data_IF_083184152366
#
_entry.id   IF_083184152366
#
_cell.length_a   1.000
_cell.length_b   1.000
_cell.length_c   1.000
_cell.angle_alpha   90.00
_cell.angle_beta   90.00
_cell.angle_gamma   90.00
#
_symmetry.space_group_name_H-M   'P 1'
#
loop_
_entity.id
_entity.type
_entity.pdbx_description
1 polymer ?
#
# COMPACT_ATOMS: atom_id res chain seq x y z
N UNK A 1 -16.46 20.45 -14.25
CA UNK A 1 -14.99 20.31 -13.94
C UNK A 1 -15.18 19.68 -12.61
N UNK A 2 -14.62 18.41 -12.53
CA UNK A 2 -14.55 18.30 -10.82
C UNK A 2 -13.74 18.54 -9.74
N UNK A 3 -13.90 18.77 -9.27
CA UNK A 3 -12.88 20.09 -8.01
C UNK A 3 -11.41 18.68 -7.75
N UNK A 4 -10.35 19.84 -7.56
CA UNK A 4 -9.24 19.23 -7.45
C UNK A 4 -9.01 17.95 -5.90
N UNK A 5 -10.31 18.23 -5.39
CA UNK A 5 -10.58 17.43 -4.14
C UNK A 5 -10.66 16.24 -4.34
N UNK A 6 -12.35 16.27 -5.35
CA UNK A 6 -13.03 14.92 -5.61
C UNK A 6 -11.98 14.40 -6.96
N UNK A 7 -11.00 14.58 -7.32
CA UNK A 7 -10.39 14.28 -8.14
C UNK A 7 -8.97 13.16 -7.12
N UNK A 8 -8.37 13.79 -6.25
CA UNK A 8 -7.49 13.73 -5.41
C UNK A 8 -8.29 12.20 -4.51
N UNK A 9 -9.56 12.58 -3.94
CA UNK A 9 -9.98 11.22 -3.20
C UNK A 9 -10.64 9.79 -4.12
N UNK A 10 -10.57 10.23 -5.68
CA UNK A 10 -10.71 8.95 -6.08
C UNK A 10 -9.26 8.50 -6.41
N UNK A 11 -8.29 9.25 -6.60
CA UNK A 11 -6.92 8.35 -6.98
C UNK A 11 -6.74 8.25 -5.42
N UNK A 12 -6.96 8.34 -4.54
CA UNK A 12 -6.99 7.50 -3.38
C UNK A 12 -7.77 6.02 -2.87
N UNK A 13 -8.85 6.22 -3.49
CA UNK A 13 -9.53 5.24 -3.46
C UNK A 13 -9.09 4.29 -4.33
N UNK A 14 -8.77 4.46 -5.36
CA UNK A 14 -8.35 3.36 -6.58
C UNK A 14 -7.32 2.73 -6.49
N UNK A 15 -6.17 3.73 -6.08
CA UNK A 15 -4.80 3.74 -6.03
C UNK A 15 -4.58 2.11 -4.51
N UNK A 16 -5.52 2.71 -3.64
CA UNK A 16 -5.54 1.60 -2.18
C UNK A 16 -6.26 0.30 -2.33
N UNK A 17 -7.57 0.40 -3.17
CA UNK A 17 -7.87 -0.75 -3.93
C UNK A 17 -6.83 -1.66 -4.76
N UNK A 18 -6.16 -1.08 -5.34
CA UNK A 18 -5.11 -1.57 -6.08
C UNK A 18 -3.86 -2.12 -4.98
N UNK A 19 -3.86 -1.68 -3.88
CA UNK A 19 -2.81 -1.93 -2.55
C UNK A 19 -3.39 -3.27 -2.72
N UNK A 20 -4.41 -3.07 -2.16
CA UNK A 20 -4.99 -4.12 -1.66
C UNK A 20 -4.96 -5.65 -2.04
N UNK A 21 -5.44 -5.38 -3.46
CA UNK A 21 -5.19 -6.18 -4.59
C UNK A 21 -3.70 -6.59 -4.50
N UNK A 22 -3.18 -5.86 -4.24
CA UNK A 22 -1.56 -6.74 -4.65
C UNK A 22 -0.88 -7.10 -3.51
N UNK A 23 -1.34 -7.06 -2.40
CA UNK A 23 -1.31 -7.61 -1.05
C UNK A 23 -1.87 -9.11 -0.95
N UNK A 24 -3.03 -9.30 -1.54
CA UNK A 24 -3.87 -10.40 -1.63
C UNK A 24 -3.65 -10.67 -2.76
N UNK A 25 -2.55 -10.86 -3.54
CA UNK A 25 -2.08 -11.58 -4.65
C UNK A 25 -0.44 -12.10 -4.46
N UNK A 26 0.16 -11.42 -2.94
CA UNK A 26 1.20 -11.74 -2.84
C UNK A 26 1.33 -12.79 -1.87
N UNK A 27 0.15 -13.26 -0.80
CA UNK A 27 -1.06 -14.29 -0.45
C UNK A 27 -0.31 -15.58 -0.94
N UNK A 28 -0.34 -15.51 -2.55
CA UNK A 28 -0.82 -16.66 -3.44
C UNK A 28 0.40 -16.49 -4.49
N UNK A 29 1.88 -17.11 -4.01
CA UNK A 29 3.20 -16.57 -4.93
C UNK A 29 2.39 -17.60 -6.29
N UNK A 30 3.18 -16.74 -7.45
CA UNK A 30 2.93 -17.03 -8.57
C UNK A 30 1.33 -17.63 -9.31
N UNK A 31 0.24 -17.41 -8.09
CA UNK A 31 -1.34 -17.83 -8.92
C UNK A 31 -1.13 -19.54 -8.21
N UNK A 32 -0.58 -19.85 -7.01
CA UNK A 32 -0.67 -21.04 -6.39
C UNK A 32 -1.37 -20.85 -5.21
N UNK A 33 -1.86 -22.51 -5.37
CA UNK A 33 -2.98 -22.65 -4.15
C UNK A 33 -1.89 -22.90 -3.24
N UNK A 34 -0.66 -22.56 -2.80
CA UNK A 34 0.12 -23.17 -1.76
C UNK A 34 0.82 -21.82 -0.97
N UNK A 35 -0.21 -21.94 0.13
CA UNK A 35 -0.39 -20.29 1.03
C UNK A 35 1.07 -20.26 1.89
N UNK A 36 1.61 -21.46 2.10
CA UNK A 36 2.31 -22.14 3.28
C UNK A 36 3.28 -21.09 3.85
N UNK A 37 4.12 -20.80 2.66
CA UNK A 37 5.33 -19.92 3.55
C UNK A 37 5.13 -18.40 2.82
N UNK A 38 4.51 -18.24 2.71
CA UNK A 38 4.31 -16.34 2.79
C UNK A 38 3.79 -16.49 4.30
N UNK A 39 2.80 -16.90 4.65
CA UNK A 39 2.38 -16.38 6.05
C UNK A 39 1.62 -15.29 6.24
N UNK A 40 1.14 -14.53 7.44
CA UNK A 40 0.97 -13.21 7.28
C UNK A 40 1.87 -12.40 7.92
N UNK A 41 2.71 -12.24 6.69
CA UNK A 41 4.35 -10.93 7.15
C UNK A 41 3.90 -9.47 6.77
N UNK A 42 4.69 -8.66 7.28
CA UNK A 42 4.43 -7.45 7.20
C UNK A 42 4.40 -6.80 5.10
N UNK A 43 5.39 -7.93 4.97
CA UNK A 43 4.84 -7.81 3.26
C UNK A 43 4.32 -7.72 2.58
N UNK A 44 2.84 -8.48 3.20
CA UNK A 44 1.47 -8.45 2.86
C UNK A 44 0.68 -7.66 3.61
N UNK A 45 0.59 -7.94 5.12
CA UNK A 45 -0.35 -7.10 5.83
C UNK A 45 0.00 -5.32 5.60
N UNK A 46 1.16 -4.87 5.94
CA UNK A 46 1.10 -3.38 5.14
C UNK A 46 0.74 -2.85 3.76
N UNK A 47 0.33 -3.54 3.19
CA UNK A 47 -0.43 -3.16 1.52
C UNK A 47 -2.15 -3.02 1.85
N UNK A 48 -2.55 -4.14 2.31
CA UNK A 48 -3.73 -4.63 2.72
C UNK A 48 -4.32 -3.24 3.64
N UNK A 49 -3.91 -3.06 5.13
CA UNK A 49 -4.18 -2.33 5.96
C UNK A 49 -3.59 -0.85 5.35
N UNK A 50 -2.33 -0.91 5.10
CA UNK A 50 -2.15 0.49 4.44
C UNK A 50 -3.25 1.22 3.45
N UNK A 51 -3.89 0.29 2.09
CA UNK A 51 -4.55 0.22 1.29
C UNK A 51 -6.13 0.76 1.76
N UNK A 52 -6.22 -0.43 2.84
CA UNK A 52 -7.71 -0.09 3.24
C UNK A 52 -8.01 1.12 4.06
N UNK A 53 -6.88 1.84 4.70
CA UNK A 53 -6.79 2.61 5.51
C UNK A 53 -7.08 4.12 4.92
N UNK A 54 -6.42 3.87 3.35
CA UNK A 54 -6.42 5.45 2.71
C UNK A 54 -7.63 5.04 1.51
N UNK A 55 -8.68 3.98 1.24
CA UNK A 55 -9.54 3.72 0.59
C UNK A 55 -10.80 4.55 1.94
N UNK A 56 -10.81 4.92 2.92
CA UNK A 56 -11.26 4.94 4.70
C UNK A 56 -11.21 6.56 3.97
N UNK A 57 -10.10 6.59 3.93
CA UNK A 57 -9.77 8.32 4.12
C UNK A 57 -10.66 8.90 2.29
N UNK A 58 -10.54 8.11 1.34
CA UNK A 58 -11.02 8.84 0.31
C UNK A 58 -12.54 9.12 0.10
N UNK A 59 -13.29 8.07 1.22
CA UNK A 59 -14.59 7.63 0.98
C UNK A 59 -14.79 8.62 2.19
N UNK A 60 -14.63 9.07 2.77
CA UNK A 60 -14.79 10.13 4.27
C UNK A 60 -14.64 11.96 3.70
N UNK A 61 -13.89 11.69 3.03
CA UNK A 61 -13.12 12.99 1.81
C UNK A 61 -14.20 13.35 1.01
N UNK A 62 -14.83 12.16 0.18
CA UNK A 62 -15.95 12.39 -0.69
C UNK A 62 -17.27 13.01 0.55
N UNK A 63 -17.87 12.27 1.27
CA UNK A 63 -18.73 12.42 2.29
C UNK A 63 -18.65 14.00 2.56
N UNK A 64 -17.57 14.01 2.99
CA UNK A 64 -17.72 15.17 3.76
C UNK A 64 -18.02 16.66 2.33
N UNK A 65 -16.78 16.19 1.64
CA UNK A 65 -17.37 17.20 0.26
C UNK A 65 -18.98 17.61 0.37
N UNK A 66 -19.77 16.47 0.04
CA UNK A 66 -21.17 16.03 -0.35
C UNK A 66 -22.29 16.66 1.08
N UNK A 67 -21.35 16.67 2.13
CA UNK A 67 -22.43 16.87 3.07
C UNK A 67 -21.40 18.01 3.91
N UNK A 68 -21.42 19.63 3.47
CA UNK A 68 -20.53 20.23 3.67
C UNK A 68 -20.32 20.87 5.06
N UNK A 69 -21.89 20.77 5.64
CA UNK A 69 -22.17 21.09 6.89
C UNK A 69 -21.93 20.90 8.43
N UNK A 70 -20.84 18.99 7.74
CA UNK A 70 -21.24 18.52 8.96
C UNK A 70 -19.49 18.50 9.57
N UNK A 71 -19.51 19.17 10.27
CA UNK A 71 -17.91 19.13 11.10
C UNK A 71 -16.67 18.20 11.56
N UNK A 72 -18.16 17.33 12.06
CA UNK A 72 -17.26 15.82 12.50
C UNK A 72 -16.55 15.23 11.32
N UNK A 73 -17.32 14.87 10.03
CA UNK A 73 -16.71 14.13 9.11
C UNK A 73 -15.15 15.24 8.27
N UNK A 74 -15.24 16.26 8.46
CA UNK A 74 -14.14 17.35 7.90
C UNK A 74 -13.13 16.65 8.99
N UNK A 75 -13.42 16.97 10.28
CA UNK A 75 -12.39 16.26 11.93
C UNK A 75 -11.65 15.12 11.30
N UNK A 76 -13.17 14.09 10.96
CA UNK A 76 -12.23 12.47 11.20
C UNK A 76 -11.41 12.64 9.96
N UNK A 77 -11.89 13.22 9.08
CA UNK A 77 -11.27 13.20 7.59
C UNK A 77 -9.79 13.61 7.45
N UNK A 78 -9.49 14.55 8.49
CA UNK A 78 -8.43 14.89 8.50
C UNK A 78 -7.24 14.03 9.15
N UNK A 79 -8.04 14.19 10.44
CA UNK A 79 -6.96 12.70 11.70
C UNK A 79 -6.89 11.15 10.36
N UNK A 80 -7.70 10.82 9.68
CA UNK A 80 -7.07 9.78 8.86
C UNK A 80 -6.60 10.21 7.58
N UNK A 81 -6.28 11.15 7.02
CA UNK A 81 -5.48 11.74 6.35
C UNK A 81 -4.25 11.61 6.64
N UNK A 82 -4.11 12.35 7.82
CA UNK A 82 -2.58 12.17 9.04
C UNK A 82 -2.01 10.77 8.98
N UNK A 83 -3.35 9.73 9.26
CA UNK A 83 -2.47 8.57 9.51
C UNK A 83 -2.12 7.84 8.13
N UNK A 84 -2.55 8.16 7.12
CA UNK A 84 -2.18 7.72 5.86
C UNK A 84 -0.77 8.57 5.31
N UNK A 85 -0.63 9.64 5.58
CA UNK A 85 0.78 9.98 6.00
C UNK A 85 1.80 9.68 6.28
N UNK A 86 1.32 9.12 7.31
CA UNK A 86 2.49 8.19 7.95
C UNK A 86 2.56 6.93 7.60
N UNK A 87 1.27 6.16 7.03
CA UNK A 87 1.49 5.09 6.86
C UNK A 87 1.94 4.59 5.18
N UNK A 88 1.57 5.37 4.00
CA UNK A 88 2.59 5.42 2.89
C UNK A 88 3.56 5.27 2.93
N UNK A 89 4.52 5.85 3.67
CA UNK A 89 6.30 6.20 3.54
C UNK A 89 6.25 4.73 4.42
N UNK A 90 5.43 4.30 5.24
CA UNK A 90 6.05 2.99 6.02
C UNK A 90 5.83 1.99 4.70
N UNK A 91 4.76 1.75 4.28
CA UNK A 91 4.48 1.28 2.93
C UNK A 91 5.88 0.62 1.93
N UNK A 92 6.54 2.20 1.81
CA UNK A 92 7.20 2.11 0.71
C UNK A 92 8.57 1.57 1.02
N UNK A 93 8.63 1.86 2.72
CA UNK A 93 9.83 1.47 3.13
C UNK A 93 10.04 -0.42 3.44
N UNK A 94 8.73 -0.40 3.51
CA UNK A 94 8.73 -2.27 3.59
C UNK A 94 9.06 -2.52 2.09
N UNK A 95 8.38 -2.18 1.39
CA UNK A 95 8.67 -2.74 -0.25
C UNK A 95 9.39 -2.57 -0.59
N UNK A 96 10.16 -1.74 -0.60
CA UNK A 96 12.22 -1.15 -0.78
C UNK A 96 12.50 -2.11 -0.01
N UNK A 97 13.08 -2.37 1.00
CA UNK A 97 13.37 -3.18 2.04
C UNK A 97 12.97 -4.84 1.11
N UNK A 98 11.41 -5.34 0.97
CA UNK A 98 11.14 -6.74 0.56
C UNK A 98 12.09 -6.85 -0.52
N UNK A 99 11.72 -5.82 -1.86
CA UNK A 99 12.65 -5.93 -2.69
C UNK A 99 14.47 -6.07 -2.93
N UNK A 100 14.51 -5.87 -1.77
CA UNK A 100 16.09 -5.61 -1.41
C UNK A 100 16.67 -7.37 -0.98
N UNK A 101 15.96 -7.56 -0.15
CA UNK A 101 16.21 -8.82 1.25
C UNK A 101 15.50 -10.23 -0.44
N UNK A 102 14.79 -9.71 -0.83
CA UNK A 102 14.39 -10.52 -2.41
C UNK A 102 13.11 -12.03 -1.84
N UNK A 103 13.22 -12.57 -3.41
CA UNK A 103 12.24 -13.80 -3.29
C UNK A 103 12.53 -15.18 -1.84
N UNK A 104 11.33 -15.14 -0.97
CA UNK A 104 11.88 -16.69 -0.08
C UNK A 104 11.18 -17.85 -0.98
N UNK A 105 11.93 -18.03 -1.53
CA UNK A 105 11.69 -19.58 -2.55
C UNK A 105 12.63 -20.84 -1.84
N UNK A 106 12.02 -22.47 -2.75
CA UNK A 106 13.00 -23.35 -2.67
C UNK A 106 14.06 -23.28 -3.53
N UNK A 107 15.70 -23.61 -3.54
CA UNK A 107 15.97 -23.79 -4.65
C UNK A 107 16.81 -25.45 -4.42
N UNK A 108 16.66 -25.34 -6.03
CA UNK A 108 17.08 -26.84 -6.13
C UNK A 108 18.68 -26.78 -6.64
N UNK A 109 19.68 -27.36 -5.74
CA UNK A 109 21.05 -27.59 -6.32
C UNK A 109 20.64 -28.80 -7.05
N UNK A 110 21.57 -28.92 -8.45
CA UNK A 110 21.76 -29.03 -9.60
C UNK A 110 22.79 -30.61 -8.76
N UNK A 111 22.13 -31.76 -8.95
CA UNK A 111 23.16 -32.98 -8.22
C UNK A 111 21.90 -33.81 -7.46
N UNK A 112 20.75 -33.66 -6.78
CA UNK A 112 20.37 -34.47 -6.38
C UNK A 112 19.11 -34.83 -7.15
N UNK A 113 19.34 -34.71 -8.39
CA UNK A 113 18.05 -35.33 -9.55
C UNK A 113 17.22 -36.66 -8.95
N UNK A 114 16.08 -36.57 -8.57
CA UNK A 114 15.33 -37.60 -8.13
C UNK A 114 14.67 -37.66 -6.88
N UNK A 115 14.75 -37.01 -6.05
CA UNK A 115 14.17 -36.50 -4.88
C UNK A 115 13.18 -35.19 -5.22
N UNK A 116 11.85 -35.66 -4.69
CA UNK A 116 11.16 -34.59 -4.50
C UNK A 116 11.22 -33.52 -3.41
N UNK A 117 12.34 -33.64 -3.09
CA UNK A 117 13.03 -32.90 -1.56
C UNK A 117 13.65 -31.66 -2.13
N UNK A 118 12.96 -30.64 -2.24
CA UNK A 118 13.50 -29.19 -2.19
C UNK A 118 13.63 -29.05 -1.01
N UNK A 119 15.24 -28.81 -0.51
CA UNK A 119 15.33 -28.18 0.59
C UNK A 119 14.84 -27.38 1.61
N UNK A 120 15.85 -26.41 2.25
CA UNK A 120 14.91 -25.48 2.69
C UNK A 120 14.98 -24.28 1.86
N UNK A 121 13.61 -23.36 1.61
CA UNK A 121 13.83 -22.70 1.59
C UNK A 121 14.79 -21.22 1.86
N UNK A 122 14.73 -20.64 0.86
CA UNK A 122 16.03 -19.35 0.82
C UNK A 122 15.74 -18.18 0.57
N UNK A 123 16.16 -17.41 1.18
CA UNK A 123 16.18 -15.71 0.55
C UNK A 123 17.11 -15.40 0.04
N UNK A 124 16.71 -15.13 -1.27
CA UNK A 124 18.07 -14.06 -1.96
C UNK A 124 18.32 -12.71 -2.38
N UNK A 125 19.48 -12.22 -1.91
CA UNK A 125 19.40 -10.60 -2.09
C UNK A 125 18.86 -10.26 -3.41
N UNK A 126 18.90 -9.68 -3.90
CA UNK A 126 19.08 -8.61 -4.77
C UNK A 126 20.59 -8.34 -5.44
N UNK A 127 21.11 -8.68 -6.60
CA UNK A 127 20.52 -8.57 -7.40
C UNK A 127 20.06 -9.91 -8.14
N UNK A 128 18.92 -10.59 -7.50
CA UNK A 128 18.52 -12.08 -8.02
C UNK A 128 18.09 -12.10 -9.25
N UNK A 129 17.42 -10.81 -10.13
CA UNK A 129 16.78 -11.41 -11.13
C UNK A 129 17.55 -11.56 -12.66
N UNK A 130 19.00 -11.14 -11.88
CA UNK A 130 20.19 -11.81 -12.87
C UNK A 130 20.20 -12.91 -13.20
N UNK A 131 19.81 -14.10 -12.32
CA UNK A 131 19.78 -15.38 -12.91
C UNK A 131 18.43 -15.97 -12.62
N UNK A 132 18.32 -16.47 -14.00
CA UNK A 132 16.65 -16.74 -14.55
C UNK A 132 16.56 -18.14 -13.66
N UNK A 133 15.52 -18.71 -13.03
CA UNK A 133 15.02 -19.88 -12.76
C UNK A 133 15.44 -20.16 -10.89
N UNK A 134 16.22 -19.05 -10.58
CA UNK A 134 16.62 -19.52 -9.09
C UNK A 134 15.60 -19.95 -8.37
N UNK A 135 14.30 -19.79 -7.97
CA UNK A 135 13.24 -20.38 -7.84
C UNK A 135 12.89 -21.61 -8.43
N UNK A 136 12.55 -22.32 -8.06
CA UNK A 136 12.20 -24.14 -8.63
C UNK A 136 10.89 -24.01 -7.68
N UNK A 137 10.31 -23.79 -6.62
CA UNK A 137 9.25 -23.67 -6.02
C UNK A 137 8.56 -22.41 -5.22
N UNK A 138 7.98 -21.88 -6.10
CA UNK A 138 7.14 -21.90 -6.54
C UNK A 138 8.08 -21.08 -7.89
N UNK A 139 7.69 -21.45 -9.55
CA UNK A 139 8.46 -21.06 -10.49
C UNK A 139 8.67 -20.16 -11.11
N UNK A 140 9.32 -19.26 -11.30
CA UNK A 140 9.81 -17.92 -11.64
C UNK A 140 9.36 -16.48 -10.58
N UNK A 141 9.10 -17.19 -9.35
CA UNK A 141 9.23 -16.34 -8.42
C UNK A 141 9.49 -15.17 -8.38
N UNK A 142 11.01 -15.23 -8.21
CA UNK A 142 11.45 -13.91 -8.39
C UNK A 142 11.21 -12.86 -9.07
N UNK A 143 10.62 -12.67 -9.87
CA UNK A 143 10.25 -11.82 -11.36
C UNK A 143 8.96 -11.19 -11.05
N UNK A 144 8.01 -12.34 -10.44
CA UNK A 144 6.52 -11.83 -9.20
C UNK A 144 6.87 -11.05 -8.50
N UNK A 145 7.93 -11.60 -7.51
CA UNK A 145 7.98 -11.08 -6.11
C UNK A 145 8.64 -9.09 -6.76
N UNK A 146 9.05 -9.34 -7.34
CA UNK A 146 10.24 -7.75 -7.92
C UNK A 146 8.63 -7.39 -8.68
N UNK A 147 7.97 -7.39 -9.40
CA UNK A 147 6.84 -6.76 -9.63
C UNK A 147 6.29 -6.56 -9.06
N UNK A 148 5.31 -7.14 -7.76
CA UNK A 148 4.61 -7.06 -7.09
C UNK A 148 5.13 -5.86 -6.02
N UNK A 149 6.49 -5.85 -5.44
CA UNK A 149 7.17 -5.05 -4.60
C UNK A 149 7.52 -3.68 -5.45
N UNK A 150 7.43 -3.54 -6.21
CA UNK A 150 6.91 -2.21 -7.37
C UNK A 150 6.61 -1.67 -7.72
N UNK A 151 4.84 -2.63 -7.58
CA UNK A 151 4.09 -1.50 -7.51
C UNK A 151 3.64 -1.42 -6.28
N UNK A 152 3.68 -1.97 -5.34
CA UNK A 152 3.36 -1.55 -3.98
C UNK A 152 4.10 0.03 -3.82
N UNK A 153 4.98 -0.24 -4.44
CA UNK A 153 5.98 1.17 -4.26
C UNK A 153 5.37 2.35 -4.94
N UNK A 154 4.99 2.29 -5.95
CA UNK A 154 4.29 3.08 -7.01
C UNK A 154 2.90 3.40 -6.56
N UNK A 155 2.26 2.22 -5.88
CA UNK A 155 0.60 2.78 -4.98
C UNK A 155 1.10 3.76 -3.97
N UNK A 156 2.01 3.25 -3.39
CA UNK A 156 2.52 3.65 -1.94
C UNK A 156 2.81 5.27 -2.55
N UNK A 157 3.74 5.53 -3.79
CA UNK A 157 3.81 6.94 -4.40
C UNK A 157 2.77 7.79 -4.12
N UNK A 158 1.66 7.07 -5.04
CA UNK A 158 0.78 8.03 -5.58
C UNK A 158 -0.30 8.36 -4.17
N UNK A 159 -0.03 7.18 -3.73
CA UNK A 159 -0.96 7.32 -2.30
C UNK A 159 -0.56 8.65 -1.37
N UNK A 160 0.89 8.57 -0.95
CA UNK A 160 1.30 9.67 -0.38
C UNK A 160 0.90 11.22 -1.45
N UNK A 161 1.21 11.15 -2.50
CA UNK A 161 1.08 12.30 -3.09
C UNK A 161 -0.08 13.65 -2.83
N UNK A 162 -1.52 11.73 -3.02
CA UNK A 162 -3.06 12.29 -2.83
C UNK A 162 -3.23 12.77 -1.23
N UNK A 163 -2.75 11.84 -0.70
CA UNK A 163 -3.13 12.47 0.52
C UNK A 163 -2.55 13.30 1.09
N UNK A 164 -1.39 13.83 0.73
CA UNK A 164 -0.51 15.44 1.23
C UNK A 164 -1.47 16.79 0.70
N UNK A 165 -1.96 16.18 -0.56
CA UNK A 165 -2.71 17.59 -1.12
C UNK A 165 -4.03 17.36 -0.58
N UNK A 166 -4.73 16.50 -0.04
CA UNK A 166 -5.91 16.31 0.50
C UNK A 166 -5.84 16.87 1.88
N UNK A 167 -4.74 16.50 2.48
CA UNK A 167 -4.20 17.39 4.32
C UNK A 167 -4.42 18.21 4.18
N UNK A 168 -3.00 18.76 3.27
CA UNK A 168 -2.94 20.56 2.89
C UNK A 168 -4.55 21.09 2.64
N UNK A 169 -5.17 20.19 1.94
CA UNK A 169 -6.59 21.78 1.79
C UNK A 169 -7.39 21.21 2.77
N UNK A 170 -7.95 20.07 3.34
CA UNK A 170 -8.73 20.31 4.97
C UNK A 170 -7.98 21.44 5.82
N UNK A 171 -6.33 21.14 5.82
CA UNK A 171 -5.68 22.25 6.79
C UNK A 171 -5.76 23.46 6.58
N UNK A 172 -6.06 24.34 5.79
CA UNK A 172 -6.40 25.46 5.00
C UNK A 172 -8.05 25.57 5.29
N UNK A 173 -8.53 24.61 4.89
CA UNK A 173 -10.21 24.65 5.39
C UNK A 173 -10.63 25.25 6.74
N UNK A 174 -9.96 23.76 7.71
CA UNK A 174 -10.17 24.00 8.78
C UNK A 174 -9.94 25.42 9.59
N UNK A 175 -8.43 26.21 8.78
CA UNK A 175 -8.21 27.33 9.84
C UNK A 175 -9.26 28.24 9.14
N UNK A 176 -9.99 28.27 7.93
CA UNK A 176 -10.64 29.32 7.85
C UNK A 176 -11.74 29.12 8.11
N UNK A 177 -12.42 28.04 8.60
CA UNK A 177 -13.49 27.90 9.45
C UNK A 177 -13.58 28.55 11.45
N UNK A 178 -12.07 27.90 11.57
CA UNK A 178 -11.70 28.67 12.79
C UNK A 178 -11.57 29.97 13.34
N UNK A 179 -10.89 30.29 12.14
CA UNK A 179 -10.93 32.60 11.63
C UNK A 179 -12.56 32.87 12.24
N UNK A 180 -13.61 31.88 11.21
CA UNK A 180 -15.38 32.76 10.87
C UNK A 180 -15.47 32.67 12.60
N UNK A 181 -15.27 31.35 13.38
CA UNK A 181 -16.10 31.40 14.29
C UNK A 181 -15.52 31.97 15.34
N UNK A 182 -13.81 32.79 15.51
CA UNK A 182 -13.45 33.72 16.48
C UNK A 182 -14.15 34.81 16.31
N UNK A 183 -14.35 35.28 15.01
CA UNK A 183 -14.60 36.48 15.28
C UNK A 183 -16.30 36.85 15.79
N UNK A 184 -16.89 35.48 15.63
CA UNK A 184 -18.34 35.40 15.82
C UNK A 184 -18.36 35.57 17.98
N UNK A 185 -17.87 35.18 18.24
CA UNK A 185 -17.87 34.97 19.73
C UNK A 185 -17.13 36.83 20.57
N UNK A 186 -16.54 37.16 19.63
CA UNK A 186 -16.45 38.72 20.20
C UNK A 186 -17.42 40.47 19.96
N UNK A 187 -18.81 39.30 19.50
CA UNK A 187 -20.43 40.76 19.69
C UNK A 187 -20.60 39.61 20.80
#
# INVERSE_FOLDING_TARGET
MRSPFQYASLVLIISGILSIFSGIFAFFPVFSYKIWFTGWSARIACPIWNGALVVIVGILVLLAHRKQTQRSLWEASFTFAILSVIGCPLQMAIAIQSALLGPYCYYSFSGIAGTNYLGYAVMFPFPYVRYPSICVDPPHYEEYHLLLQTLDLAFGLAMLCASLVVLVKLSLRLFQSGELNGQRNEW
#
